data_IF_285412418243
#
_entry.id   IF_285412418243
#
_cell.length_a   1.000
_cell.length_b   1.000
_cell.length_c   1.000
_cell.angle_alpha   90.00
_cell.angle_beta   90.00
_cell.angle_gamma   90.00
#
_symmetry.space_group_name_H-M   'P 1'
#
loop_
_entity.id
_entity.type
_entity.pdbx_description
1 polymer ?
2 polymer ?
3 non-polymer ?
4 water ?
#
# COMPACT_ATOMS: atom_id res chain seq x y z
N UNK A 16 -18.61 1.01 22.25
CA UNK A 16 -19.26 0.57 21.00
C UNK A 16 -18.23 0.39 19.90
N UNK A 17 -18.53 -0.37 18.85
CA UNK A 17 -17.52 -0.68 17.84
C UNK A 17 -17.66 0.18 16.59
N UNK A 18 -16.52 0.64 16.08
CA UNK A 18 -16.47 1.54 14.94
C UNK A 18 -16.09 0.80 13.65
N UNK A 19 -16.48 1.35 12.49
CA UNK A 19 -16.00 0.78 11.23
C UNK A 19 -14.48 0.87 11.16
N UNK A 20 -13.83 -0.14 10.59
CA UNK A 20 -12.39 -0.09 10.45
C UNK A 20 -11.99 0.04 9.00
N UNK A 21 -11.19 1.07 8.72
CA UNK A 21 -10.73 1.32 7.38
C UNK A 21 -9.25 0.96 7.31
N UNK A 22 -8.88 0.16 6.33
CA UNK A 22 -7.48 -0.22 6.15
C UNK A 22 -6.81 0.68 5.12
N UNK A 23 -5.64 1.21 5.49
CA UNK A 23 -4.87 2.07 4.60
C UNK A 23 -3.54 1.38 4.29
N UNK A 24 -3.30 1.06 3.02
CA UNK A 24 -2.06 0.35 2.68
C UNK A 24 -1.11 1.27 1.90
N UNK A 25 0.06 1.49 2.48
CA UNK A 25 1.05 2.43 1.96
C UNK A 25 2.11 1.76 1.10
N UNK A 26 2.79 2.59 0.32
CA UNK A 26 3.93 2.16 -0.48
C UNK A 26 5.07 1.65 0.41
N UNK A 27 5.34 2.44 1.44
CA UNK A 27 6.42 2.24 2.39
C UNK A 27 5.95 2.87 3.69
N UNK A 28 5.81 2.05 4.73
CA UNK A 28 5.16 2.47 5.98
C UNK A 28 5.89 3.58 6.78
N UNK A 29 7.22 3.55 6.78
CA UNK A 29 8.00 4.44 7.66
C UNK A 29 8.21 5.83 7.07
N UNK A 30 8.09 5.90 5.75
CA UNK A 30 8.29 7.10 4.97
C UNK A 30 7.47 8.31 5.45
N UNK A 31 8.11 9.50 5.53
CA UNK A 31 7.39 10.65 6.07
C UNK A 31 6.28 11.17 5.16
N UNK A 32 6.32 10.83 3.88
CA UNK A 32 5.21 11.17 2.98
C UNK A 32 3.96 10.37 3.39
N UNK A 33 4.13 9.07 3.56
CA UNK A 33 2.99 8.25 3.98
C UNK A 33 2.51 8.56 5.39
N UNK A 34 3.42 9.00 6.27
CA UNK A 34 3.00 9.42 7.60
C UNK A 34 2.10 10.64 7.52
N UNK A 35 2.33 11.50 6.52
CA UNK A 35 1.46 12.65 6.34
C UNK A 35 0.09 12.24 5.78
N UNK A 36 0.10 11.23 4.92
CA UNK A 36 -1.17 10.68 4.43
C UNK A 36 -1.94 10.06 5.60
N UNK A 37 -1.23 9.30 6.44
CA UNK A 37 -1.80 8.70 7.65
C UNK A 37 -2.45 9.76 8.55
N UNK A 38 -1.75 10.87 8.76
CA UNK A 38 -2.28 11.94 9.61
C UNK A 38 -3.60 12.46 9.07
N UNK A 39 -3.64 12.68 7.76
CA UNK A 39 -4.87 13.13 7.12
C UNK A 39 -5.99 12.11 7.26
N UNK A 40 -5.65 10.84 7.19
CA UNK A 40 -6.65 9.79 7.34
C UNK A 40 -7.18 9.75 8.78
N UNK A 41 -6.29 9.85 9.76
CA UNK A 41 -6.70 9.86 11.17
C UNK A 41 -7.61 11.04 11.48
N UNK A 42 -7.35 12.19 10.86
CA UNK A 42 -8.18 13.37 11.10
C UNK A 42 -9.61 13.12 10.62
N UNK A 43 -9.73 12.64 9.38
CA UNK A 43 -11.04 12.34 8.81
C UNK A 43 -11.75 11.25 9.60
N UNK A 44 -10.98 10.25 10.04
CA UNK A 44 -11.57 9.11 10.73
C UNK A 44 -12.15 9.51 12.08
N UNK A 45 -11.45 10.38 12.80
CA UNK A 45 -11.96 10.86 14.09
C UNK A 45 -13.22 11.69 13.89
N UNK A 46 -13.26 12.51 12.84
CA UNK A 46 -14.45 13.30 12.50
C UNK A 46 -15.64 12.43 12.12
N UNK A 47 -15.38 11.33 11.42
CA UNK A 47 -16.47 10.52 10.90
C UNK A 47 -16.82 9.34 11.82
N UNK A 48 -15.99 9.09 12.82
CA UNK A 48 -16.27 8.02 13.76
C UNK A 48 -15.80 6.65 13.27
N UNK A 49 -14.67 6.64 12.58
CA UNK A 49 -14.06 5.39 12.14
C UNK A 49 -12.68 5.22 12.77
N UNK A 50 -12.13 4.04 12.59
CA UNK A 50 -10.77 3.76 13.01
C UNK A 50 -9.98 3.41 11.75
N UNK A 51 -8.74 3.92 11.67
CA UNK A 51 -7.85 3.63 10.56
C UNK A 51 -6.78 2.64 10.99
N UNK A 52 -6.62 1.56 10.23
CA UNK A 52 -5.49 0.66 10.43
C UNK A 52 -4.49 0.90 9.31
N UNK A 53 -3.28 1.32 9.68
CA UNK A 53 -2.28 1.80 8.72
C UNK A 53 -1.22 0.74 8.52
N UNK A 54 -1.07 0.27 7.27
CA UNK A 54 -0.22 -0.86 6.97
C UNK A 54 0.73 -0.54 5.84
N UNK A 55 1.75 -1.35 5.68
CA UNK A 55 2.68 -1.23 4.55
C UNK A 55 3.95 -1.98 4.82
N UNK A 56 4.67 -2.36 3.75
CA UNK A 56 5.96 -3.03 3.91
C UNK A 56 7.06 -2.02 4.28
N UNK A 57 8.25 -2.53 4.58
CA UNK A 57 9.42 -1.68 4.86
C UNK A 57 10.09 -1.29 3.55
N UNK A 58 10.36 -2.28 2.72
CA UNK A 58 10.89 -2.05 1.38
C UNK A 58 9.77 -2.30 0.38
N UNK A 59 9.70 -1.46 -0.64
CA UNK A 59 8.62 -1.52 -1.61
C UNK A 59 8.47 -2.92 -2.19
N UNK A 60 7.25 -3.44 -2.13
CA UNK A 60 6.95 -4.74 -2.70
C UNK A 60 5.47 -4.87 -3.07
N UNK A 61 5.20 -5.04 -4.36
CA UNK A 61 3.86 -5.26 -4.85
C UNK A 61 3.24 -6.50 -4.18
N UNK A 62 4.03 -7.57 -4.15
CA UNK A 62 3.66 -8.82 -3.50
C UNK A 62 3.22 -8.62 -2.05
N UNK A 63 3.98 -7.87 -1.29
CA UNK A 63 3.67 -7.62 0.12
C UNK A 63 2.43 -6.74 0.26
N UNK A 64 2.30 -5.75 -0.61
CA UNK A 64 1.10 -4.92 -0.59
C UNK A 64 -0.16 -5.73 -0.91
N UNK A 65 -0.05 -6.70 -1.80
CA UNK A 65 -1.20 -7.51 -2.18
C UNK A 65 -1.60 -8.49 -1.07
N UNK A 66 -0.61 -9.00 -0.34
CA UNK A 66 -0.92 -9.86 0.79
C UNK A 66 -1.68 -9.09 1.86
N UNK A 67 -1.23 -7.88 2.16
CA UNK A 67 -1.96 -7.02 3.09
C UNK A 67 -3.39 -6.73 2.60
N UNK A 68 -3.55 -6.54 1.29
CA UNK A 68 -4.85 -6.26 0.71
C UNK A 68 -5.72 -7.51 0.83
N UNK A 69 -5.11 -8.66 0.60
CA UNK A 69 -5.80 -9.94 0.77
C UNK A 69 -6.27 -10.18 2.21
N UNK A 70 -5.43 -9.82 3.19
CA UNK A 70 -5.79 -9.96 4.61
C UNK A 70 -7.00 -9.09 4.96
N UNK A 71 -6.99 -7.85 4.51
CA UNK A 71 -8.13 -6.95 4.74
C UNK A 71 -9.39 -7.45 4.04
N UNK A 72 -9.26 -7.99 2.84
CA UNK A 72 -10.41 -8.54 2.15
C UNK A 72 -11.00 -9.68 2.98
N UNK A 73 -10.15 -10.61 3.41
CA UNK A 73 -10.59 -11.76 4.20
C UNK A 73 -11.26 -11.36 5.50
N UNK A 74 -10.76 -10.29 6.10
CA UNK A 74 -11.28 -9.78 7.36
C UNK A 74 -12.56 -8.96 7.16
N UNK A 75 -12.94 -8.78 5.90
CA UNK A 75 -14.14 -8.04 5.53
C UNK A 75 -14.21 -6.73 6.28
N UNK A 76 -13.14 -5.94 6.21
CA UNK A 76 -13.12 -4.62 6.84
C UNK A 76 -14.14 -3.72 6.14
N UNK A 77 -14.45 -2.58 6.76
CA UNK A 77 -15.46 -1.68 6.21
C UNK A 77 -15.00 -0.91 4.97
N UNK A 78 -13.69 -0.81 4.78
CA UNK A 78 -13.16 -0.14 3.60
C UNK A 78 -11.68 -0.34 3.46
N UNK A 79 -11.19 -0.34 2.22
CA UNK A 79 -9.76 -0.42 1.96
C UNK A 79 -9.31 0.76 1.11
N UNK A 80 -8.27 1.44 1.57
CA UNK A 80 -7.60 2.50 0.82
C UNK A 80 -6.21 2.01 0.48
N UNK A 81 -5.90 1.82 -0.80
CA UNK A 81 -4.65 1.18 -1.13
C UNK A 81 -3.78 1.93 -2.16
N UNK A 82 -2.49 1.94 -1.89
CA UNK A 82 -1.49 2.34 -2.86
C UNK A 82 -1.40 1.27 -3.96
N UNK A 83 -1.13 1.69 -5.19
CA UNK A 83 -0.99 0.76 -6.32
C UNK A 83 0.41 0.84 -6.92
N UNK A 84 1.23 -0.17 -6.67
CA UNK A 84 2.63 -0.07 -7.06
C UNK A 84 2.89 -0.38 -8.53
N UNK A 85 2.11 -1.31 -9.09
CA UNK A 85 2.35 -1.80 -10.44
C UNK A 85 1.04 -1.97 -11.21
N UNK A 86 1.00 -1.37 -12.40
CA UNK A 86 -0.19 -1.42 -13.26
C UNK A 86 -0.68 -2.84 -13.52
N UNK A 87 -2.00 -3.05 -13.39
CA UNK A 87 -2.60 -4.33 -13.73
C UNK A 87 -2.51 -5.39 -12.66
N UNK A 88 -1.64 -5.17 -11.68
CA UNK A 88 -1.38 -6.16 -10.65
C UNK A 88 -2.39 -6.17 -9.49
N UNK A 89 -3.21 -5.13 -9.39
CA UNK A 89 -4.14 -4.99 -8.27
C UNK A 89 -5.59 -5.23 -8.68
N UNK A 90 -5.82 -5.14 -9.99
CA UNK A 90 -7.14 -5.32 -10.58
C UNK A 90 -7.88 -6.50 -9.95
N UNK A 91 -7.27 -7.68 -10.01
CA UNK A 91 -7.94 -8.89 -9.53
C UNK A 91 -8.38 -8.77 -8.07
N UNK A 92 -7.47 -8.36 -7.18
CA UNK A 92 -7.84 -8.27 -5.77
C UNK A 92 -8.79 -7.10 -5.47
N UNK A 93 -8.63 -5.99 -6.18
CA UNK A 93 -9.54 -4.87 -5.98
C UNK A 93 -10.98 -5.24 -6.35
N UNK A 94 -11.14 -5.88 -7.51
CA UNK A 94 -12.48 -6.23 -8.00
C UNK A 94 -13.12 -7.29 -7.13
N UNK A 95 -12.30 -8.23 -6.69
CA UNK A 95 -12.78 -9.24 -5.77
C UNK A 95 -13.32 -8.61 -4.47
N UNK A 96 -12.61 -7.62 -3.92
CA UNK A 96 -13.08 -6.92 -2.73
C UNK A 96 -14.38 -6.15 -2.99
N UNK A 97 -14.42 -5.46 -4.13
CA UNK A 97 -15.61 -4.68 -4.48
C UNK A 97 -16.82 -5.61 -4.58
N UNK A 98 -16.62 -6.74 -5.26
CA UNK A 98 -17.66 -7.76 -5.42
C UNK A 98 -18.15 -8.30 -4.07
N UNK A 99 -17.26 -8.36 -3.08
CA UNK A 99 -17.63 -8.85 -1.75
C UNK A 99 -18.19 -7.75 -0.85
N UNK A 100 -18.49 -6.60 -1.43
CA UNK A 100 -19.09 -5.53 -0.65
C UNK A 100 -18.14 -4.59 0.08
N UNK A 101 -16.84 -4.70 -0.17
CA UNK A 101 -15.90 -3.80 0.49
C UNK A 101 -15.58 -2.62 -0.42
N UNK A 102 -15.96 -1.40 0.01
CA UNK A 102 -15.59 -0.24 -0.80
C UNK A 102 -14.08 -0.05 -0.83
N UNK A 103 -13.54 0.13 -2.02
CA UNK A 103 -12.10 0.26 -2.24
C UNK A 103 -11.76 1.61 -2.88
N UNK A 104 -10.82 2.34 -2.28
CA UNK A 104 -10.33 3.60 -2.85
C UNK A 104 -8.85 3.44 -3.14
N UNK A 105 -8.38 3.91 -4.30
CA UNK A 105 -6.95 3.90 -4.54
C UNK A 105 -6.37 5.25 -4.16
N UNK A 106 -5.10 5.28 -3.75
CA UNK A 106 -4.49 6.51 -3.23
C UNK A 106 -3.06 6.65 -3.74
N UNK A 107 -2.71 7.88 -4.15
CA UNK A 107 -1.22 8.18 -4.67
C UNK A 107 -0.64 7.32 -5.53
N UNK A 108 -1.33 6.39 -6.33
CA UNK A 108 -1.12 5.76 -7.62
C UNK A 108 -2.45 5.01 -7.79
N UNK A 109 -2.93 5.04 -9.03
CA UNK A 109 -4.22 4.44 -9.37
C UNK A 109 -4.11 3.06 -10.02
N UNK A 110 -5.19 2.29 -9.94
CA UNK A 110 -5.40 1.16 -10.84
C UNK A 110 -6.64 1.48 -11.67
N UNK A 111 -6.43 2.12 -12.82
CA UNK A 111 -7.53 2.60 -13.67
C UNK A 111 -8.44 1.48 -14.12
N UNK A 112 -7.86 0.34 -14.50
CA UNK A 112 -8.66 -0.80 -14.96
C UNK A 112 -9.10 -1.62 -13.76
N UNK A 113 -9.91 -1.04 -12.89
CA UNK A 113 -10.45 -1.79 -11.78
C UNK A 113 -11.70 -1.07 -11.35
N UNK A 114 -12.49 -1.70 -10.49
CA UNK A 114 -13.78 -1.16 -10.14
C UNK A 114 -13.79 -0.38 -8.84
N UNK A 115 -12.60 0.02 -8.37
CA UNK A 115 -12.47 0.92 -7.22
C UNK A 115 -13.41 2.09 -7.38
N UNK A 116 -14.07 2.50 -6.29
CA UNK A 116 -15.03 3.60 -6.35
C UNK A 116 -14.38 4.95 -6.69
N UNK A 117 -13.11 5.14 -6.33
CA UNK A 117 -12.46 6.43 -6.60
C UNK A 117 -10.95 6.36 -6.46
N UNK A 118 -10.26 7.22 -7.20
CA UNK A 118 -8.83 7.45 -7.04
C UNK A 118 -8.58 8.81 -6.37
N UNK A 119 -7.88 8.82 -5.25
CA UNK A 119 -7.49 10.06 -4.58
C UNK A 119 -5.98 10.24 -4.65
N UNK A 120 -5.53 11.20 -5.44
CA UNK A 120 -4.11 11.44 -5.58
C UNK A 120 -3.76 12.33 -6.75
N UNK A 121 -2.46 12.44 -7.04
CA UNK A 121 -1.97 13.28 -8.10
C UNK A 121 -2.24 12.66 -9.48
N UNK A 122 -2.53 13.50 -10.47
CA UNK A 122 -2.43 13.10 -11.88
C UNK A 122 -0.95 13.02 -12.22
N UNK A 123 -0.38 11.82 -12.15
CA UNK A 123 1.07 11.70 -12.15
C UNK A 123 1.77 12.01 -13.49
N UNK A 124 1.13 11.70 -14.61
CA UNK A 124 1.68 12.10 -15.92
C UNK A 124 1.73 13.62 -16.05
N UNK A 125 0.64 14.28 -15.64
CA UNK A 125 0.58 15.74 -15.57
C UNK A 125 1.67 16.32 -14.64
N UNK A 126 1.85 15.72 -13.47
CA UNK A 126 2.88 16.20 -12.53
C UNK A 126 4.26 16.12 -13.17
N UNK A 127 4.47 15.09 -13.98
CA UNK A 127 5.69 14.98 -14.76
C UNK A 127 5.84 16.13 -15.75
N UNK A 128 4.76 16.46 -16.46
CA UNK A 128 4.76 17.59 -17.41
C UNK A 128 5.04 18.90 -16.69
N UNK A 129 4.46 19.05 -15.51
CA UNK A 129 4.72 20.23 -14.68
C UNK A 129 6.21 20.33 -14.34
N UNK A 130 6.83 19.21 -13.96
CA UNK A 130 8.26 19.20 -13.69
C UNK A 130 9.01 19.58 -14.94
N UNK A 131 8.56 19.08 -16.09
CA UNK A 131 9.21 19.38 -17.36
C UNK A 131 9.21 20.87 -17.69
N UNK A 132 8.12 21.56 -17.36
CA UNK A 132 8.00 22.99 -17.64
C UNK A 132 8.93 23.75 -16.72
N UNK A 133 9.00 23.30 -15.47
CA UNK A 133 9.88 23.94 -14.52
C UNK A 133 11.34 23.65 -14.87
N UNK A 134 11.62 22.48 -15.44
CA UNK A 134 13.01 22.17 -15.82
C UNK A 134 13.48 23.11 -16.92
N UNK A 135 12.60 23.41 -17.87
CA UNK A 135 12.95 24.33 -18.94
C UNK A 135 13.20 25.73 -18.38
N UNK A 136 12.37 26.19 -17.45
CA UNK A 136 12.61 27.48 -16.78
C UNK A 136 13.96 27.52 -16.05
N UNK A 137 14.38 26.37 -15.52
CA UNK A 137 15.57 26.32 -14.67
C UNK A 137 16.88 26.30 -15.44
N UNK A 138 16.91 25.64 -16.59
CA UNK A 138 18.17 25.50 -17.31
C UNK A 138 18.04 25.84 -18.79
N UNK A 139 16.82 26.12 -19.24
CA UNK A 139 16.62 26.50 -20.63
C UNK A 139 16.24 25.35 -21.54
N UNK A 140 16.43 25.55 -22.84
CA UNK A 140 15.93 24.61 -23.83
C UNK A 140 17.02 23.68 -24.37
N UNK A 141 18.25 23.89 -23.92
CA UNK A 141 19.36 23.04 -24.33
C UNK A 141 20.17 22.60 -23.11
N UNK A 142 20.60 21.35 -23.13
CA UNK A 142 21.37 20.79 -22.04
C UNK A 142 21.05 19.33 -21.75
N UNK A 143 21.74 18.78 -20.77
CA UNK A 143 21.63 17.37 -20.43
C UNK A 143 21.01 17.15 -19.05
N UNK A 144 20.04 16.24 -19.01
CA UNK A 144 19.29 15.94 -17.80
C UNK A 144 19.45 14.45 -17.45
N UNK A 145 19.53 14.15 -16.15
CA UNK A 145 19.52 12.75 -15.70
C UNK A 145 18.35 12.51 -14.74
N UNK A 146 17.78 11.32 -14.78
CA UNK A 146 16.60 11.04 -13.96
C UNK A 146 16.89 10.01 -12.87
N UNK A 147 16.54 10.36 -11.64
CA UNK A 147 16.55 9.42 -10.54
C UNK A 147 15.11 9.09 -10.16
N UNK A 148 14.69 7.84 -10.38
CA UNK A 148 13.32 7.43 -10.06
C UNK A 148 13.25 6.40 -8.91
N UNK A 149 12.14 6.41 -8.17
CA UNK A 149 11.98 5.54 -7.02
C UNK A 149 11.47 4.15 -7.39
N UNK A 150 12.26 3.39 -8.14
CA UNK A 150 11.85 2.10 -8.61
C UNK A 150 11.52 2.13 -10.10
N UNK A 151 12.25 1.35 -10.87
CA UNK A 151 12.12 1.32 -12.30
C UNK A 151 10.72 0.88 -12.76
N UNK A 152 10.09 -0.01 -12.01
CA UNK A 152 8.82 -0.59 -12.43
C UNK A 152 7.66 -0.15 -11.56
N UNK A 153 7.80 1.00 -10.94
CA UNK A 153 6.77 1.55 -10.08
C UNK A 153 5.89 2.50 -10.88
N UNK A 154 4.59 2.29 -10.79
CA UNK A 154 3.63 2.93 -11.67
C UNK A 154 3.69 4.44 -11.68
N UNK A 155 3.57 5.08 -10.52
CA UNK A 155 3.46 6.53 -10.55
C UNK A 155 4.81 7.18 -10.87
N UNK A 156 5.89 6.41 -10.71
CA UNK A 156 7.24 6.86 -11.10
C UNK A 156 7.37 6.87 -12.62
N UNK A 157 7.00 5.75 -13.24
CA UNK A 157 6.96 5.65 -14.69
C UNK A 157 6.07 6.73 -15.31
N UNK A 158 4.96 7.03 -14.65
CA UNK A 158 4.04 8.07 -15.13
C UNK A 158 4.67 9.46 -15.03
N UNK A 159 5.43 9.70 -13.98
CA UNK A 159 6.08 10.99 -13.81
C UNK A 159 7.18 11.15 -14.86
N UNK A 160 7.98 10.11 -15.04
CA UNK A 160 9.02 10.10 -16.04
C UNK A 160 8.42 10.26 -17.45
N UNK A 161 7.29 9.60 -17.70
CA UNK A 161 6.58 9.72 -18.97
C UNK A 161 6.15 11.16 -19.28
N UNK A 162 5.47 11.81 -18.33
CA UNK A 162 5.01 13.18 -18.53
C UNK A 162 6.17 14.15 -18.73
N UNK A 163 7.22 13.98 -17.94
CA UNK A 163 8.43 14.78 -18.04
C UNK A 163 9.09 14.65 -19.40
N UNK A 164 9.32 13.41 -19.81
CA UNK A 164 9.95 13.12 -21.09
C UNK A 164 9.17 13.70 -22.25
N UNK A 165 7.87 13.43 -22.25
CA UNK A 165 6.98 13.97 -23.26
C UNK A 165 7.11 15.50 -23.33
N UNK A 166 7.09 16.17 -22.17
CA UNK A 166 7.11 17.62 -22.16
C UNK A 166 8.38 18.20 -22.75
N UNK A 167 9.53 17.72 -22.30
CA UNK A 167 10.78 18.33 -22.72
C UNK A 167 11.11 17.99 -24.16
N UNK A 168 10.48 16.92 -24.67
CA UNK A 168 10.64 16.53 -26.07
C UNK A 168 9.83 17.47 -26.95
N UNK A 169 8.67 17.90 -26.48
CA UNK A 169 7.83 18.80 -27.24
C UNK A 169 8.30 20.25 -27.18
N UNK A 170 8.91 20.63 -26.06
CA UNK A 170 9.13 22.04 -25.79
C UNK A 170 10.58 22.44 -25.58
N UNK A 171 11.51 21.59 -25.97
CA UNK A 171 12.93 21.87 -25.79
C UNK A 171 13.79 20.95 -26.61
N UNK A 172 15.11 21.08 -26.42
CA UNK A 172 16.09 20.18 -27.00
C UNK A 172 16.93 19.56 -25.89
N UNK A 173 16.39 19.61 -24.66
CA UNK A 173 17.00 18.94 -23.52
C UNK A 173 17.16 17.44 -23.79
N UNK A 174 18.34 16.92 -23.49
CA UNK A 174 18.61 15.49 -23.64
C UNK A 174 18.63 14.79 -22.29
N UNK A 175 17.82 13.75 -22.16
CA UNK A 175 17.89 12.82 -21.05
C UNK A 175 19.03 11.82 -21.31
N UNK A 176 20.12 11.91 -20.56
CA UNK A 176 21.28 11.10 -20.89
C UNK A 176 21.43 9.87 -19.99
N UNK A 177 20.73 9.87 -18.85
CA UNK A 177 20.82 8.74 -17.93
C UNK A 177 19.56 8.67 -17.05
N UNK A 178 19.04 7.45 -16.90
CA UNK A 178 17.89 7.18 -16.02
C UNK A 178 18.22 5.97 -15.15
N UNK A 179 18.16 6.14 -13.84
CA UNK A 179 18.34 5.00 -12.97
C UNK A 179 17.44 5.12 -11.73
N UNK A 180 17.55 4.13 -10.86
CA UNK A 180 16.59 3.99 -9.78
C UNK A 180 17.19 4.01 -8.38
N UNK A 181 16.47 4.67 -7.48
CA UNK A 181 16.80 4.68 -6.07
C UNK A 181 16.06 3.60 -5.27
N UNK A 182 15.15 2.87 -5.92
CA UNK A 182 14.17 2.02 -5.22
C UNK A 182 13.49 2.73 -4.06
N UNK A 183 13.39 4.06 -4.18
CA UNK A 183 12.78 4.92 -3.18
C UNK A 183 13.45 4.81 -1.82
N UNK A 184 14.76 4.49 -1.84
CA UNK A 184 15.54 4.49 -0.61
C UNK A 184 16.46 5.72 -0.59
N UNK A 185 16.66 6.29 0.60
CA UNK A 185 17.47 7.50 0.75
C UNK A 185 18.95 7.29 0.42
N UNK A 186 19.58 6.30 1.05
CA UNK A 186 20.98 6.03 0.77
C UNK A 186 21.21 5.67 -0.70
N UNK A 187 20.31 4.87 -1.26
CA UNK A 187 20.50 4.41 -2.63
C UNK A 187 20.29 5.56 -3.61
N UNK A 188 19.52 6.57 -3.22
CA UNK A 188 19.33 7.76 -4.04
C UNK A 188 20.64 8.54 -4.16
N UNK A 189 21.35 8.69 -3.04
CA UNK A 189 22.64 9.35 -3.04
C UNK A 189 23.63 8.59 -3.92
N UNK A 190 23.73 7.29 -3.68
CA UNK A 190 24.69 6.46 -4.39
C UNK A 190 24.45 6.40 -5.88
N UNK A 191 23.18 6.22 -6.27
CA UNK A 191 22.89 6.13 -7.70
C UNK A 191 23.14 7.50 -8.37
N UNK A 192 22.94 8.58 -7.63
CA UNK A 192 23.21 9.91 -8.15
C UNK A 192 24.71 10.11 -8.33
N UNK A 193 25.48 9.80 -7.29
CA UNK A 193 26.95 9.88 -7.34
C UNK A 193 27.45 9.06 -8.54
N UNK A 194 26.81 7.92 -8.79
CA UNK A 194 27.20 7.06 -9.89
C UNK A 194 26.81 7.66 -11.24
N UNK A 195 25.76 8.47 -11.24
CA UNK A 195 25.26 9.05 -12.48
C UNK A 195 26.08 10.26 -12.88
N UNK A 196 26.50 11.03 -11.88
CA UNK A 196 27.34 12.21 -12.08
C UNK A 196 28.73 11.81 -12.58
N UNK A 197 29.33 10.86 -11.89
CA UNK A 197 30.38 10.03 -12.47
C UNK A 197 29.75 9.31 -13.66
N UNK A 198 30.51 8.81 -14.62
CA UNK A 198 29.95 8.11 -15.78
C UNK A 198 29.14 9.00 -16.76
N UNK A 199 28.85 10.24 -16.39
CA UNK A 199 28.36 11.22 -17.38
C UNK A 199 29.13 12.55 -17.33
N UNK A 200 29.52 13.03 -18.52
CA UNK A 200 30.39 14.20 -18.61
C UNK A 200 29.74 15.51 -18.19
N UNK A 201 28.78 15.96 -18.98
CA UNK A 201 28.19 17.28 -18.72
C UNK A 201 26.70 17.16 -18.42
N UNK A 202 26.38 16.84 -17.17
CA UNK A 202 25.01 16.88 -16.71
C UNK A 202 24.71 18.24 -16.09
N UNK A 203 23.65 18.86 -16.58
CA UNK A 203 23.22 20.18 -16.10
C UNK A 203 22.16 20.12 -15.00
N UNK A 204 21.38 19.04 -14.99
CA UNK A 204 20.26 18.95 -14.07
C UNK A 204 19.82 17.52 -13.76
N UNK A 205 19.32 17.34 -12.55
CA UNK A 205 18.74 16.07 -12.12
C UNK A 205 17.24 16.24 -11.89
N UNK A 206 16.47 15.29 -12.39
CA UNK A 206 15.04 15.21 -12.07
C UNK A 206 14.80 13.98 -11.18
N UNK A 207 14.29 14.23 -9.98
CA UNK A 207 14.11 13.21 -8.94
C UNK A 207 12.62 13.04 -8.64
N UNK A 208 12.12 11.81 -8.79
CA UNK A 208 10.66 11.64 -8.93
C UNK A 208 9.88 11.06 -7.72
N UNK A 209 10.58 10.65 -6.66
CA UNK A 209 9.91 10.34 -5.40
C UNK A 209 10.55 11.08 -4.21
N UNK A 210 9.86 11.03 -3.07
CA UNK A 210 10.10 11.96 -1.96
C UNK A 210 11.53 12.06 -1.41
N UNK A 211 12.25 10.95 -1.36
CA UNK A 211 13.59 10.92 -0.79
C UNK A 211 14.69 11.11 -1.85
N UNK A 212 14.32 11.00 -3.12
CA UNK A 212 15.31 11.05 -4.19
C UNK A 212 16.08 12.37 -4.19
N UNK A 213 15.37 13.47 -3.89
CA UNK A 213 15.94 14.81 -3.97
C UNK A 213 16.95 15.04 -2.86
N UNK A 214 16.64 14.51 -1.69
CA UNK A 214 17.51 14.60 -0.54
C UNK A 214 18.80 13.82 -0.77
N UNK A 215 18.67 12.61 -1.31
CA UNK A 215 19.82 11.80 -1.67
C UNK A 215 20.66 12.41 -2.78
N UNK A 216 20.01 13.01 -3.77
CA UNK A 216 20.74 13.67 -4.86
C UNK A 216 21.53 14.89 -4.34
N UNK A 217 20.92 15.68 -3.45
CA UNK A 217 21.56 16.86 -2.89
C UNK A 217 22.82 16.46 -2.13
N UNK A 218 22.73 15.36 -1.39
CA UNK A 218 23.91 14.83 -0.70
C UNK A 218 25.02 14.48 -1.67
N UNK A 219 24.65 13.89 -2.81
CA UNK A 219 25.66 13.47 -3.77
C UNK A 219 26.27 14.67 -4.52
N UNK A 220 25.48 15.69 -4.77
CA UNK A 220 25.98 16.87 -5.42
C UNK A 220 26.84 17.69 -4.48
N UNK A 221 26.40 17.92 -3.27
CA UNK A 221 27.21 18.61 -2.30
C UNK A 221 28.53 17.91 -2.03
N UNK A 222 28.59 16.60 -2.19
CA UNK A 222 29.77 15.87 -1.85
C UNK A 222 30.81 15.82 -2.92
N UNK A 223 30.38 15.95 -4.16
CA UNK A 223 31.33 16.00 -5.24
C UNK A 223 31.68 17.42 -5.53
N UNK A 224 31.12 18.35 -4.78
CA UNK A 224 30.79 19.65 -5.31
C UNK A 224 29.90 19.42 -6.54
N UNK A 225 29.63 20.44 -7.29
CA UNK A 225 28.70 20.47 -8.42
C UNK A 225 27.64 21.30 -7.87
N UNK A 226 27.84 21.78 -6.67
CA UNK A 226 26.99 22.88 -6.40
C UNK A 226 27.93 24.05 -6.87
N UNK A 227 27.59 24.74 -7.94
CA UNK A 227 26.42 24.46 -8.71
C UNK A 227 26.59 24.31 -10.17
N UNK A 228 27.00 23.14 -10.57
CA UNK A 228 27.05 22.87 -11.99
C UNK A 228 25.82 22.04 -12.32
N UNK A 229 25.21 21.48 -11.29
CA UNK A 229 24.07 20.57 -11.46
C UNK A 229 22.87 21.06 -10.66
N UNK A 230 21.77 21.39 -11.34
CA UNK A 230 20.55 21.76 -10.65
C UNK A 230 19.76 20.50 -10.34
N UNK A 231 18.90 20.60 -9.33
CA UNK A 231 18.03 19.51 -8.93
C UNK A 231 16.58 19.98 -8.93
N UNK A 232 15.75 19.25 -9.66
CA UNK A 232 14.30 19.36 -9.50
C UNK A 232 13.81 18.05 -8.94
N UNK A 233 13.13 18.11 -7.80
CA UNK A 233 12.71 16.88 -7.16
C UNK A 233 11.23 16.91 -6.75
N UNK A 234 10.83 15.97 -5.95
CA UNK A 234 9.48 15.84 -5.53
C UNK A 234 9.26 15.92 -4.06
N UNK A 235 8.16 16.51 -3.69
CA UNK A 235 7.72 16.59 -2.33
C UNK A 235 8.36 17.63 -1.44
N UNK A 236 7.66 17.96 -0.39
CA UNK A 236 8.07 18.98 0.54
C UNK A 236 8.57 18.51 1.89
N UNK A 237 9.39 17.48 1.90
CA UNK A 237 9.96 17.03 3.17
C UNK A 237 10.89 18.09 3.73
N UNK A 238 11.03 18.13 5.05
CA UNK A 238 11.83 19.12 5.76
C UNK A 238 13.21 19.34 5.15
N UNK A 239 13.96 18.27 4.94
CA UNK A 239 15.30 18.42 4.38
C UNK A 239 15.28 18.94 2.96
N UNK A 240 14.21 18.62 2.21
CA UNK A 240 14.09 19.15 0.86
C UNK A 240 13.85 20.65 0.92
N UNK A 241 12.95 21.08 1.80
CA UNK A 241 12.69 22.51 1.97
C UNK A 241 13.95 23.25 2.42
N UNK A 242 14.75 22.57 3.22
CA UNK A 242 16.00 23.12 3.72
C UNK A 242 17.01 23.25 2.58
N UNK A 243 17.08 22.22 1.73
CA UNK A 243 17.96 22.24 0.57
C UNK A 243 17.58 23.30 -0.47
N UNK A 244 16.32 23.71 -0.45
CA UNK A 244 15.86 24.75 -1.35
C UNK A 244 16.31 26.12 -0.82
N UNK A 245 16.17 26.32 0.49
CA UNK A 245 16.67 27.53 1.14
C UNK A 245 18.18 27.69 0.98
N UNK A 246 18.91 26.58 1.08
CA UNK A 246 20.37 26.61 0.98
C UNK A 246 20.90 26.54 -0.45
N UNK A 247 20.00 26.41 -1.42
CA UNK A 247 20.37 26.48 -2.83
C UNK A 247 20.80 25.18 -3.47
N UNK A 248 20.80 24.08 -2.71
CA UNK A 248 21.17 22.78 -3.27
C UNK A 248 20.06 22.22 -4.18
N UNK A 249 18.80 22.56 -3.88
CA UNK A 249 17.68 22.17 -4.73
C UNK A 249 16.99 23.41 -5.29
N UNK A 250 16.66 23.39 -6.58
CA UNK A 250 16.12 24.59 -7.25
C UNK A 250 14.59 24.67 -7.21
N UNK A 251 13.95 23.52 -7.32
CA UNK A 251 12.49 23.45 -7.28
C UNK A 251 12.06 22.08 -6.80
N UNK A 252 10.94 22.04 -6.08
CA UNK A 252 10.33 20.77 -5.78
C UNK A 252 8.84 20.78 -6.16
N UNK A 253 8.36 19.63 -6.62
CA UNK A 253 6.95 19.47 -6.97
C UNK A 253 6.19 18.90 -5.78
N UNK A 254 5.28 19.69 -5.24
CA UNK A 254 4.63 19.39 -3.96
C UNK A 254 3.25 18.77 -4.13
N UNK A 255 2.98 17.70 -3.40
CA UNK A 255 1.67 17.06 -3.46
C UNK A 255 0.91 17.29 -2.18
N UNK A 256 -0.40 17.19 -2.24
CA UNK A 256 -1.23 17.42 -1.07
C UNK A 256 -1.50 16.09 -0.36
N UNK A 257 -0.43 15.51 0.17
CA UNK A 257 -0.48 14.19 0.79
C UNK A 257 -1.47 14.11 1.93
N UNK A 258 -1.45 15.10 2.83
CA UNK A 258 -2.36 15.11 3.98
C UNK A 258 -3.81 15.11 3.53
N UNK A 259 -4.08 15.85 2.47
CA UNK A 259 -5.42 15.96 1.92
C UNK A 259 -5.88 14.65 1.25
N UNK A 260 -4.93 13.92 0.66
CA UNK A 260 -5.24 12.60 0.08
C UNK A 260 -5.81 11.67 1.14
N UNK A 261 -5.11 11.55 2.27
CA UNK A 261 -5.54 10.68 3.35
C UNK A 261 -6.90 11.12 3.87
N UNK A 262 -7.08 12.42 4.03
CA UNK A 262 -8.32 13.00 4.51
C UNK A 262 -9.51 12.71 3.59
N UNK A 263 -9.32 13.01 2.30
CA UNK A 263 -10.39 12.84 1.33
C UNK A 263 -10.75 11.35 1.11
N UNK A 264 -9.75 10.48 1.11
CA UNK A 264 -9.97 9.05 0.89
C UNK A 264 -10.86 8.46 1.99
N UNK A 265 -10.60 8.82 3.24
CA UNK A 265 -11.44 8.30 4.33
C UNK A 265 -12.89 8.78 4.19
N UNK A 266 -13.07 10.05 3.83
CA UNK A 266 -14.40 10.60 3.69
C UNK A 266 -15.17 9.98 2.54
N UNK A 267 -14.46 9.58 1.48
CA UNK A 267 -15.13 8.91 0.38
C UNK A 267 -15.58 7.52 0.80
N UNK A 268 -14.70 6.81 1.53
CA UNK A 268 -15.04 5.50 2.05
C UNK A 268 -16.24 5.63 2.99
N UNK A 269 -16.18 6.57 3.93
CA UNK A 269 -17.27 6.70 4.89
C UNK A 269 -18.57 7.19 4.23
N UNK A 270 -18.45 7.99 3.17
CA UNK A 270 -19.62 8.38 2.39
C UNK A 270 -20.30 7.14 1.77
N UNK A 271 -19.50 6.25 1.18
CA UNK A 271 -20.03 5.04 0.58
C UNK A 271 -20.70 4.15 1.63
N UNK A 272 -19.99 3.90 2.72
CA UNK A 272 -20.53 3.14 3.85
C UNK A 272 -21.89 3.69 4.32
N UNK A 273 -22.00 5.02 4.42
CA UNK A 273 -23.20 5.63 4.97
C UNK A 273 -24.26 5.95 3.91
N UNK A 274 -23.98 5.55 2.68
CA UNK A 274 -24.91 5.75 1.58
C UNK A 274 -25.20 7.20 1.27
N UNK A 275 -24.19 8.05 1.40
CA UNK A 275 -24.29 9.43 1.03
C UNK A 275 -23.78 9.40 -0.39
N UNK A 276 -23.38 10.52 -0.96
CA UNK A 276 -23.18 10.66 -2.40
C UNK A 276 -21.81 11.26 -2.75
N UNK A 283 -8.59 14.00 -8.30
CA UNK A 283 -7.34 14.49 -8.86
C UNK A 283 -6.97 15.79 -8.17
N UNK A 284 -5.88 15.75 -7.42
CA UNK A 284 -5.49 16.85 -6.58
C UNK A 284 -4.28 17.52 -7.20
N UNK A 285 -4.34 18.84 -7.33
CA UNK A 285 -3.31 19.56 -8.07
C UNK A 285 -1.94 19.48 -7.40
N UNK A 286 -0.93 19.75 -8.21
CA UNK A 286 0.45 19.74 -7.78
C UNK A 286 0.97 21.20 -7.80
N UNK A 287 1.94 21.52 -6.97
CA UNK A 287 2.46 22.88 -6.88
C UNK A 287 3.98 22.94 -6.96
N UNK A 288 4.49 23.83 -7.80
CA UNK A 288 5.95 24.03 -7.86
C UNK A 288 6.38 25.03 -6.80
N UNK A 289 7.40 24.65 -6.04
CA UNK A 289 7.93 25.51 -5.00
C UNK A 289 9.40 25.82 -5.28
N UNK A 290 9.74 27.12 -5.27
CA UNK A 290 11.11 27.59 -5.41
C UNK A 290 11.60 28.26 -4.12
N UNK A 291 12.84 28.73 -4.12
CA UNK A 291 13.41 29.37 -2.93
C UNK A 291 12.60 30.59 -2.48
N UNK A 292 12.02 31.31 -3.43
CA UNK A 292 11.24 32.49 -3.08
C UNK A 292 9.96 32.11 -2.34
N UNK A 293 9.53 30.86 -2.51
CA UNK A 293 8.29 30.37 -1.89
C UNK A 293 8.53 29.87 -0.48
N UNK A 294 9.64 29.15 -0.27
CA UNK A 294 9.95 28.61 1.05
C UNK A 294 10.16 29.77 2.01
N UNK B 14 -9.21 -16.25 34.68
CA UNK B 14 -10.06 -15.63 33.70
C UNK B 14 -9.31 -15.14 32.48
N UNK B 15 -8.37 -14.23 32.67
CA UNK B 15 -7.50 -13.83 31.60
C UNK B 15 -6.78 -15.07 31.16
N UNK B 16 -6.55 -15.99 32.08
CA UNK B 16 -6.00 -17.28 31.73
C UNK B 16 -6.98 -18.17 31.01
N UNK B 17 -8.22 -18.14 31.43
CA UNK B 17 -9.28 -18.85 30.73
C UNK B 17 -9.49 -18.32 29.31
N UNK B 18 -9.36 -17.01 29.14
CA UNK B 18 -9.46 -16.41 27.82
C UNK B 18 -8.35 -16.86 26.86
N UNK B 19 -7.15 -17.08 27.39
CA UNK B 19 -6.11 -17.47 26.48
C UNK B 19 -6.08 -18.99 26.31
N UNK B 20 -6.68 -19.71 27.25
CA UNK B 20 -6.94 -21.12 27.00
C UNK B 20 -7.89 -21.28 25.81
N UNK B 21 -8.95 -20.47 25.81
CA UNK B 21 -9.95 -20.53 24.74
C UNK B 21 -9.33 -20.10 23.42
N UNK B 22 -8.51 -19.06 23.47
CA UNK B 22 -7.82 -18.54 22.29
C UNK B 22 -6.89 -19.60 21.73
N UNK B 23 -6.20 -20.32 22.61
CA UNK B 23 -5.38 -21.42 22.14
C UNK B 23 -6.22 -22.56 21.56
N UNK B 24 -7.41 -22.79 22.10
CA UNK B 24 -8.26 -23.85 21.58
C UNK B 24 -8.72 -23.51 20.17
N UNK B 25 -9.08 -22.26 19.96
CA UNK B 25 -9.49 -21.75 18.66
C UNK B 25 -8.39 -21.95 17.61
N UNK B 26 -7.17 -21.61 17.99
CA UNK B 26 -6.02 -21.74 17.09
C UNK B 26 -5.80 -23.19 16.69
N UNK B 27 -5.87 -24.10 17.67
CA UNK B 27 -5.79 -25.53 17.38
C UNK B 27 -6.93 -26.01 16.48
N UNK B 28 -8.15 -25.53 16.73
CA UNK B 28 -9.29 -25.92 15.89
C UNK B 28 -9.07 -25.51 14.44
N UNK B 29 -8.64 -24.26 14.25
CA UNK B 29 -8.40 -23.76 12.91
C UNK B 29 -7.30 -24.57 12.24
N UNK B 30 -6.18 -24.76 12.94
CA UNK B 30 -5.08 -25.56 12.41
C UNK B 30 -5.53 -26.98 12.07
N UNK B 31 -6.27 -27.61 12.97
CA UNK B 31 -6.68 -28.99 12.73
C UNK B 31 -7.70 -29.06 11.59
N UNK B 32 -8.56 -28.04 11.51
CA UNK B 32 -9.54 -27.97 10.43
C UNK B 32 -8.85 -27.93 9.06
N UNK B 33 -7.82 -27.08 8.94
CA UNK B 33 -7.04 -26.93 7.71
C UNK B 33 -6.36 -28.23 7.32
N UNK B 34 -5.73 -28.87 8.30
CA UNK B 34 -5.00 -30.10 8.07
C UNK B 34 -5.90 -31.20 7.53
N UNK B 35 -7.08 -31.36 8.14
CA UNK B 35 -8.02 -32.37 7.69
C UNK B 35 -8.58 -32.01 6.33
N UNK B 36 -8.90 -30.74 6.13
CA UNK B 36 -9.32 -30.22 4.83
C UNK B 36 -8.32 -30.58 3.73
N UNK B 37 -7.05 -30.25 3.95
CA UNK B 37 -5.97 -30.59 3.04
C UNK B 37 -5.94 -32.07 2.68
N UNK B 38 -5.95 -32.92 3.69
CA UNK B 38 -5.95 -34.38 3.46
C UNK B 38 -7.17 -34.82 2.69
N UNK B 39 -8.31 -34.20 2.96
CA UNK B 39 -9.52 -34.60 2.26
C UNK B 39 -9.43 -34.31 0.77
N UNK B 40 -8.99 -33.09 0.42
CA UNK B 40 -8.85 -32.72 -0.98
C UNK B 40 -7.83 -33.60 -1.70
N UNK B 41 -6.80 -34.05 -0.98
CA UNK B 41 -5.74 -34.85 -1.58
C UNK B 41 -6.06 -36.33 -1.69
N UNK B 42 -7.04 -36.84 -0.92
CA UNK B 42 -7.35 -38.28 -0.98
C UNK B 42 -8.83 -38.66 -0.86
N UNK B 43 -9.64 -37.79 -0.27
CA UNK B 43 -11.08 -38.02 -0.23
C UNK B 43 -11.61 -38.90 0.88
N UNK B 44 -10.79 -39.20 1.88
CA UNK B 44 -11.26 -39.97 3.03
C UNK B 44 -12.37 -39.20 3.77
N UNK B 45 -13.59 -39.75 3.79
CA UNK B 45 -14.73 -38.99 4.32
C UNK B 45 -14.56 -38.52 5.77
N UNK B 46 -13.86 -39.28 6.61
CA UNK B 46 -13.62 -38.87 7.98
C UNK B 46 -12.76 -37.60 8.09
N UNK B 47 -11.98 -37.32 7.05
CA UNK B 47 -11.14 -36.12 7.04
C UNK B 47 -12.02 -34.88 6.89
N UNK B 48 -13.02 -34.97 6.02
CA UNK B 48 -14.01 -33.90 5.81
C UNK B 48 -14.88 -33.68 7.05
N UNK B 49 -15.28 -34.78 7.67
CA UNK B 49 -16.02 -34.73 8.93
C UNK B 49 -15.24 -33.98 10.01
N UNK B 50 -13.95 -34.29 10.13
CA UNK B 50 -13.10 -33.60 11.10
C UNK B 50 -12.86 -32.14 10.69
N UNK B 51 -12.71 -31.89 9.40
CA UNK B 51 -12.57 -30.52 8.91
C UNK B 51 -13.73 -29.68 9.40
N UNK B 52 -14.92 -30.25 9.25
CA UNK B 52 -16.16 -29.55 9.52
C UNK B 52 -16.38 -29.35 11.02
N UNK B 53 -16.17 -30.41 11.80
CA UNK B 53 -16.27 -30.34 13.25
C UNK B 53 -15.34 -29.29 13.86
N UNK B 54 -14.09 -29.28 13.40
CA UNK B 54 -13.14 -28.33 13.95
C UNK B 54 -13.50 -26.88 13.62
N UNK B 55 -14.01 -26.57 12.42
CA UNK B 55 -14.41 -25.15 12.22
C UNK B 55 -15.66 -24.77 12.97
N UNK B 56 -16.55 -25.73 13.22
CA UNK B 56 -17.72 -25.45 14.03
C UNK B 56 -17.27 -25.00 15.39
N UNK B 57 -16.28 -25.69 15.92
CA UNK B 57 -15.82 -25.41 17.27
C UNK B 57 -15.05 -24.08 17.32
N UNK B 58 -14.24 -23.80 16.31
CA UNK B 58 -13.53 -22.51 16.26
C UNK B 58 -14.53 -21.34 16.18
N UNK B 59 -15.53 -21.49 15.32
CA UNK B 59 -16.58 -20.49 15.16
C UNK B 59 -17.34 -20.18 16.48
N UNK B 60 -17.76 -21.23 17.18
CA UNK B 60 -18.52 -21.07 18.42
C UNK B 60 -17.69 -20.38 19.50
N UNK B 61 -16.45 -20.82 19.65
CA UNK B 61 -15.59 -20.27 20.69
C UNK B 61 -15.20 -18.82 20.39
N UNK B 62 -14.99 -18.48 19.12
CA UNK B 62 -14.78 -17.09 18.77
C UNK B 62 -16.02 -16.26 19.18
N UNK B 63 -17.19 -16.81 18.88
CA UNK B 63 -18.45 -16.19 19.31
C UNK B 63 -18.52 -16.02 20.82
N UNK B 64 -18.02 -17.01 21.55
CA UNK B 64 -18.05 -16.93 23.01
C UNK B 64 -17.18 -15.78 23.52
N UNK B 65 -15.95 -15.68 23.01
CA UNK B 65 -15.06 -14.58 23.38
C UNK B 65 -15.62 -13.21 23.02
N UNK B 66 -16.38 -13.14 21.91
CA UNK B 66 -16.95 -11.87 21.46
C UNK B 66 -17.99 -11.37 22.44
N UNK B 67 -18.61 -12.30 23.16
CA UNK B 67 -19.59 -11.96 24.18
C UNK B 67 -18.96 -11.15 25.30
N UNK B 68 -17.72 -11.50 25.66
CA UNK B 68 -17.05 -10.89 26.80
C UNK B 68 -15.88 -9.96 26.43
N UNK B 69 -15.92 -9.36 25.24
CA UNK B 69 -14.77 -8.59 24.77
C UNK B 69 -14.73 -7.16 25.30
N UNK B 70 -13.54 -6.57 25.35
CA UNK B 70 -13.39 -5.16 25.73
C UNK B 70 -13.23 -4.27 24.50
N UNK B 71 -12.73 -3.05 24.69
CA UNK B 71 -12.63 -2.07 23.60
C UNK B 71 -11.61 -2.42 22.51
N UNK B 72 -10.52 -3.09 22.88
CA UNK B 72 -9.46 -3.38 21.92
C UNK B 72 -9.63 -4.74 21.24
N UNK B 73 -9.83 -5.79 22.04
CA UNK B 73 -9.96 -7.14 21.53
C UNK B 73 -11.16 -7.30 20.61
N UNK B 74 -12.16 -6.47 20.86
CA UNK B 74 -13.36 -6.35 20.04
C UNK B 74 -13.02 -6.27 18.53
N UNK B 75 -12.06 -5.42 18.20
CA UNK B 75 -11.62 -5.20 16.81
C UNK B 75 -10.89 -6.40 16.24
N UNK B 76 -10.03 -7.02 17.04
CA UNK B 76 -9.29 -8.19 16.61
C UNK B 76 -10.23 -9.39 16.45
N UNK B 77 -11.20 -9.51 17.36
CA UNK B 77 -12.12 -10.63 17.35
C UNK B 77 -13.02 -10.55 16.14
N UNK B 78 -13.46 -9.33 15.82
CA UNK B 78 -14.26 -9.13 14.62
C UNK B 78 -13.45 -9.50 13.36
N UNK B 79 -12.19 -9.08 13.29
CA UNK B 79 -11.35 -9.45 12.15
C UNK B 79 -11.17 -10.97 12.06
N UNK B 80 -10.97 -11.59 13.21
CA UNK B 80 -10.74 -13.03 13.26
C UNK B 80 -12.02 -13.78 12.87
N UNK B 81 -13.15 -13.35 13.40
CA UNK B 81 -14.45 -13.97 13.10
C UNK B 81 -14.79 -13.89 11.63
N UNK B 82 -14.65 -12.69 11.05
CA UNK B 82 -14.85 -12.53 9.62
C UNK B 82 -13.86 -13.32 8.77
N UNK B 83 -12.62 -13.38 9.21
CA UNK B 83 -11.60 -14.09 8.45
C UNK B 83 -11.90 -15.59 8.47
N UNK B 84 -12.39 -16.10 9.60
CA UNK B 84 -12.81 -17.50 9.65
C UNK B 84 -13.94 -17.77 8.68
N UNK B 85 -14.92 -16.86 8.62
CA UNK B 85 -16.01 -17.01 7.66
C UNK B 85 -15.46 -17.10 6.22
N UNK B 86 -14.40 -16.33 5.93
CA UNK B 86 -13.78 -16.37 4.60
C UNK B 86 -13.13 -17.72 4.33
N UNK B 87 -12.48 -18.25 5.35
CA UNK B 87 -11.90 -19.58 5.27
C UNK B 87 -12.99 -20.63 5.04
N UNK B 88 -14.09 -20.49 5.77
CA UNK B 88 -15.21 -21.42 5.61
C UNK B 88 -15.72 -21.38 4.18
N UNK B 89 -15.81 -20.18 3.62
CA UNK B 89 -16.34 -20.02 2.27
C UNK B 89 -15.37 -20.58 1.23
N UNK B 90 -14.07 -20.30 1.39
CA UNK B 90 -13.07 -20.80 0.45
C UNK B 90 -12.91 -22.30 0.51
N UNK B 91 -12.94 -22.85 1.71
CA UNK B 91 -12.79 -24.29 1.88
C UNK B 91 -14.04 -25.03 1.41
N UNK B 92 -15.21 -24.44 1.61
CA UNK B 92 -16.44 -25.09 1.13
C UNK B 92 -16.50 -25.06 -0.39
N UNK B 93 -16.11 -23.94 -0.99
CA UNK B 93 -16.07 -23.87 -2.44
C UNK B 93 -15.08 -24.89 -3.02
N UNK B 94 -13.94 -25.06 -2.37
CA UNK B 94 -12.97 -26.06 -2.81
C UNK B 94 -13.59 -27.46 -2.72
N UNK B 95 -14.20 -27.78 -1.58
CA UNK B 95 -14.78 -29.10 -1.38
C UNK B 95 -15.86 -29.37 -2.42
N UNK B 96 -16.65 -28.34 -2.69
CA UNK B 96 -17.70 -28.44 -3.69
C UNK B 96 -17.18 -28.75 -5.09
N UNK B 97 -16.14 -28.05 -5.53
CA UNK B 97 -15.56 -28.31 -6.85
C UNK B 97 -14.89 -29.67 -6.87
N UNK B 98 -14.25 -30.02 -5.76
CA UNK B 98 -13.57 -31.31 -5.63
C UNK B 98 -14.56 -32.47 -5.79
N UNK B 99 -15.68 -32.40 -5.08
CA UNK B 99 -16.64 -33.49 -5.06
C UNK B 99 -17.40 -33.59 -6.38
N UNK B 100 -17.46 -32.47 -7.11
CA UNK B 100 -17.95 -32.44 -8.49
C UNK B 100 -16.95 -32.96 -9.50
N UNK B 101 -15.79 -33.41 -9.02
CA UNK B 101 -14.71 -33.94 -9.86
C UNK B 101 -14.31 -32.98 -10.96
N UNK B 102 -14.14 -31.72 -10.60
CA UNK B 102 -13.72 -30.70 -11.54
C UNK B 102 -12.20 -30.63 -11.64
N UNK B 103 -11.72 -30.04 -12.73
CA UNK B 103 -10.30 -29.86 -12.94
C UNK B 103 -9.70 -29.01 -11.85
N UNK B 104 -8.49 -29.36 -11.42
CA UNK B 104 -7.72 -28.62 -10.40
C UNK B 104 -7.72 -27.13 -10.69
N UNK B 105 -7.64 -26.78 -11.97
CA UNK B 105 -7.66 -25.39 -12.40
C UNK B 105 -8.88 -24.64 -11.88
N UNK B 106 -9.96 -25.35 -11.62
CA UNK B 106 -11.18 -24.71 -11.13
C UNK B 106 -11.20 -24.46 -9.62
N UNK B 107 -10.40 -25.18 -8.84
CA UNK B 107 -10.37 -24.88 -7.40
C UNK B 107 -8.99 -24.53 -6.85
N UNK B 108 -8.02 -24.32 -7.74
CA UNK B 108 -6.66 -23.96 -7.33
C UNK B 108 -6.66 -22.72 -6.44
N UNK B 109 -7.31 -21.66 -6.91
CA UNK B 109 -7.38 -20.40 -6.16
C UNK B 109 -8.03 -20.57 -4.79
N UNK B 110 -9.21 -21.18 -4.76
CA UNK B 110 -9.91 -21.44 -3.50
C UNK B 110 -9.09 -22.28 -2.56
N UNK B 111 -8.40 -23.26 -3.12
CA UNK B 111 -7.60 -24.20 -2.34
C UNK B 111 -6.46 -23.45 -1.67
N UNK B 112 -5.77 -22.63 -2.46
CA UNK B 112 -4.72 -21.76 -1.97
C UNK B 112 -5.23 -20.73 -0.97
N UNK B 113 -6.33 -20.05 -1.31
CA UNK B 113 -6.87 -19.03 -0.40
C UNK B 113 -7.23 -19.62 0.96
N UNK B 114 -7.81 -20.82 0.99
CA UNK B 114 -8.13 -21.47 2.26
C UNK B 114 -6.90 -21.64 3.15
N UNK B 115 -5.77 -22.06 2.56
CA UNK B 115 -4.51 -22.15 3.32
C UNK B 115 -4.06 -20.79 3.81
N UNK B 116 -4.08 -19.81 2.92
CA UNK B 116 -3.66 -18.46 3.25
C UNK B 116 -4.55 -17.88 4.34
N UNK B 117 -5.86 -18.03 4.17
CA UNK B 117 -6.77 -17.43 5.13
C UNK B 117 -6.64 -18.11 6.49
N UNK B 118 -6.43 -19.42 6.51
CA UNK B 118 -6.22 -20.10 7.77
C UNK B 118 -5.00 -19.53 8.48
N UNK B 119 -3.96 -19.17 7.72
CA UNK B 119 -2.76 -18.60 8.33
C UNK B 119 -3.05 -17.22 8.90
N UNK B 120 -3.92 -16.43 8.26
CA UNK B 120 -4.30 -15.15 8.86
C UNK B 120 -4.96 -15.38 10.23
N UNK B 121 -5.84 -16.39 10.30
CA UNK B 121 -6.51 -16.74 11.57
C UNK B 121 -5.48 -17.04 12.68
N UNK B 122 -4.44 -17.80 12.35
CA UNK B 122 -3.35 -18.05 13.30
C UNK B 122 -2.71 -16.81 13.85
N UNK B 123 -2.51 -15.80 13.01
CA UNK B 123 -1.89 -14.56 13.47
C UNK B 123 -2.82 -13.76 14.37
N UNK B 124 -4.11 -13.70 14.04
CA UNK B 124 -5.06 -13.01 14.92
C UNK B 124 -5.09 -13.69 16.29
N UNK B 125 -5.05 -15.02 16.28
CA UNK B 125 -5.15 -15.81 17.50
C UNK B 125 -3.94 -15.59 18.39
N UNK B 126 -2.75 -15.57 17.81
CA UNK B 126 -1.55 -15.39 18.62
C UNK B 126 -1.50 -13.95 19.14
N UNK B 127 -2.01 -12.99 18.35
CA UNK B 127 -2.14 -11.62 18.83
C UNK B 127 -3.10 -11.54 20.01
N UNK B 128 -4.26 -12.19 19.90
CA UNK B 128 -5.20 -12.24 20.99
C UNK B 128 -4.57 -12.82 22.24
N UNK B 129 -3.84 -13.92 22.08
CA UNK B 129 -3.26 -14.62 23.21
C UNK B 129 -2.27 -13.74 23.94
N UNK B 130 -1.53 -12.95 23.18
CA UNK B 130 -0.59 -12.01 23.76
C UNK B 130 -1.30 -10.91 24.55
N UNK B 131 -2.40 -10.40 23.99
CA UNK B 131 -3.20 -9.38 24.66
C UNK B 131 -3.80 -9.85 25.97
N UNK B 132 -4.36 -11.06 25.96
CA UNK B 132 -4.86 -11.66 27.19
C UNK B 132 -3.74 -11.88 28.20
N UNK B 133 -2.55 -12.19 27.69
CA UNK B 133 -1.40 -12.43 28.54
C UNK B 133 -0.99 -11.16 29.29
N UNK B 134 -1.39 -10.00 28.76
CA UNK B 134 -0.89 -8.73 29.25
C UNK B 134 -1.91 -7.87 30.00
N UNK B 135 -2.55 -8.44 31.02
CA UNK B 135 -3.42 -7.67 31.91
C UNK B 135 -2.60 -6.87 32.93
#
# INVERSE_FOLDING_TARGET
MARSNLLRDKKVEKEPIKPKIVLISHIKTNPYWLDIKAGAERAAKERGAVVEFLGPTTASTEDGLKLFDMATSAKVSGIITYVQEEGQYKKKINSAMEKGIPVVTIDSDEEDSNRIAYVGTDNVLAGQVAGKEMVKQIGTSGNVAIVMGGKNVKNQKERVEGFTQYIKSNSNLKIVDTDSSDAMLLEAEIITRKILNRNDNINALFCTSALDGIGAARAVKDLNYKDRVKIICFDDLDDTLSNIRNGLVSATIVQKSNEMGYRAVNIIMDKIEGKSNKFSKSLIDVNVINKSDVDSYKRGDDKVEN
MGSSHHHHHHSQGSMLNNMLITNEIKQHVDSSLDNFNQYILNGTPSKKESYNNEVILAKQKIGNLKKNSDDVNQYILRDLDNTLDSYIESSKNTISAYENKEGYVFYYDDFVAAKNIASYCDAYASTLMQNFLEANSIAYKELNRNSS
#
